data_IF_465027788918
#
_entry.id   IF_465027788918
#
_cell.length_a   1.000
_cell.length_b   1.000
_cell.length_c   1.000
_cell.angle_alpha   90.00
_cell.angle_beta   90.00
_cell.angle_gamma   90.00
#
_symmetry.space_group_name_H-M   'P 1'
#
loop_
_entity.id
_entity.type
_entity.pdbx_description
1 polymer ?
#
# COMPACT_ATOMS: atom_id res chain seq x y z
N UNK A 1 3.97 7.51 -9.81
CA UNK A 1 3.22 7.07 -8.96
C UNK A 1 2.56 5.90 -10.36
N UNK A 2 2.02 6.32 -11.73
CA UNK A 2 1.63 5.13 -12.66
C UNK A 2 2.89 5.32 -13.83
N UNK A 3 3.11 4.66 -14.12
CA UNK A 3 3.92 4.70 -15.44
C UNK A 3 3.43 3.65 -16.62
N UNK A 4 2.23 3.15 -16.33
CA UNK A 4 1.41 2.74 -17.36
C UNK A 4 0.28 3.04 -16.65
N UNK A 5 -0.80 3.64 -18.03
CA UNK A 5 -2.60 3.83 -17.83
C UNK A 5 -2.97 2.67 -17.50
N UNK A 6 -2.67 1.51 -17.73
CA UNK A 6 -3.89 0.58 -16.93
C UNK A 6 -3.78 0.06 -15.68
N UNK A 7 -2.39 0.71 -15.33
CA UNK A 7 -1.61 0.16 -14.03
C UNK A 7 -1.62 1.19 -13.19
N UNK A 8 -2.56 1.47 -12.62
CA UNK A 8 -3.15 2.37 -11.84
C UNK A 8 -3.74 2.42 -10.43
N UNK A 9 -4.14 1.15 -9.99
CA UNK A 9 -4.42 0.65 -9.08
C UNK A 9 -3.18 0.28 -7.94
N UNK A 10 -3.29 1.15 -6.61
CA UNK A 10 -2.64 1.12 -5.76
C UNK A 10 -3.03 -0.23 -4.39
N UNK A 11 -1.83 -0.60 -3.86
CA UNK A 11 -1.93 -1.24 -2.56
C UNK A 11 -1.68 0.00 -1.69
N UNK A 12 -2.39 0.55 -0.74
CA UNK A 12 -2.34 1.58 0.17
C UNK A 12 -2.29 0.18 1.51
N UNK A 13 -0.76 1.09 2.40
CA UNK A 13 -0.61 0.96 3.45
C UNK A 13 -0.32 1.82 4.44
N UNK A 14 -0.81 1.41 6.14
CA UNK A 14 -0.64 2.84 7.30
C UNK A 14 0.23 2.09 8.49
N UNK A 15 0.94 3.31 8.58
CA UNK A 15 1.54 2.63 10.13
C UNK A 15 1.54 3.98 10.79
N UNK A 16 1.41 3.40 12.25
CA UNK A 16 1.38 2.30 13.13
C UNK A 16 -0.17 1.75 13.08
N UNK A 17 -0.57 0.51 12.85
CA UNK A 17 -1.42 -0.06 13.12
C UNK A 17 -1.74 -0.72 14.56
N UNK A 18 -1.94 0.10 15.73
CA UNK A 18 -2.04 -0.19 16.99
C UNK A 18 -3.43 -0.05 17.66
N UNK A 19 -3.59 -1.11 18.50
CA UNK A 19 -5.14 -0.89 19.21
C UNK A 19 -5.25 0.12 20.06
N UNK A 20 -6.41 1.05 20.55
CA UNK A 20 -6.77 1.80 20.96
C UNK A 20 -6.10 1.92 22.38
N UNK A 21 -5.96 0.79 23.20
CA UNK A 21 -4.90 0.62 24.64
C UNK A 21 -3.72 0.21 24.03
N UNK A 22 -3.16 0.42 23.67
CA UNK A 22 -1.91 -0.49 23.27
C UNK A 22 -0.78 0.68 22.61
N UNK A 23 -1.05 2.06 22.07
CA UNK A 23 -0.34 2.80 21.59
C UNK A 23 0.50 3.01 22.55
N UNK A 24 -0.12 4.08 23.61
CA UNK A 24 1.24 4.65 24.91
C UNK A 24 2.41 3.54 25.42
N UNK A 25 2.28 2.08 25.03
CA UNK A 25 3.38 1.28 25.12
C UNK A 25 3.79 0.98 24.19
N UNK A 26 4.28 1.19 22.96
CA UNK A 26 4.92 1.06 21.55
C UNK A 26 5.52 1.83 21.28
N UNK A 27 7.09 1.67 21.56
CA UNK A 27 7.89 2.84 20.55
C UNK A 27 7.43 3.01 19.44
N UNK A 28 7.69 4.28 19.03
CA UNK A 28 7.26 4.82 17.75
C UNK A 28 8.69 5.40 17.23
N UNK A 29 9.63 5.03 16.21
CA UNK A 29 10.44 5.50 15.64
C UNK A 29 10.36 5.26 14.26
N UNK A 30 11.10 6.20 13.85
CA UNK A 30 11.25 6.02 12.02
C UNK A 30 11.60 4.69 11.53
N UNK A 31 12.55 3.71 11.96
CA UNK A 31 12.49 2.56 11.48
C UNK A 31 11.57 1.79 12.09
N UNK A 32 11.27 1.44 13.01
CA UNK A 32 9.49 0.67 13.47
C UNK A 32 8.48 1.15 12.10
N UNK A 33 8.62 2.69 11.80
CA UNK A 33 7.26 2.85 11.01
C UNK A 33 7.87 2.55 9.36
N UNK A 34 8.82 2.67 9.20
CA UNK A 34 9.64 1.75 7.96
C UNK A 34 9.35 0.57 8.07
N UNK A 35 9.47 -0.40 8.55
CA UNK A 35 9.26 -1.96 8.75
C UNK A 35 7.83 -2.34 8.73
N UNK A 36 7.17 -1.55 9.67
CA UNK A 36 6.05 -1.72 9.41
C UNK A 36 5.02 -1.30 8.34
N UNK A 37 5.37 -0.27 7.50
CA UNK A 37 5.14 0.44 6.22
C UNK A 37 5.33 -0.87 5.09
N UNK A 38 6.48 -1.45 5.12
CA UNK A 38 6.77 -2.41 4.27
C UNK A 38 5.96 -3.80 4.99
N UNK A 39 5.36 -3.66 5.89
CA UNK A 39 4.70 -5.45 6.46
C UNK A 39 3.73 -6.08 5.47
N UNK A 40 3.61 -7.27 5.20
CA UNK A 40 2.36 -7.14 4.15
C UNK A 40 0.97 -7.24 5.28
N UNK A 41 0.86 -7.40 6.92
CA UNK A 41 -0.41 -7.28 7.31
C UNK A 41 -0.57 -5.62 7.04
N UNK A 42 0.23 -4.83 7.08
CA UNK A 42 -0.51 -3.05 7.33
C UNK A 42 -0.84 -3.03 5.93
N UNK A 43 -1.02 -3.61 4.63
CA UNK A 43 -1.66 -3.21 3.69
C UNK A 43 -3.33 -3.69 3.75
N UNK A 44 -3.68 -2.62 3.21
CA UNK A 44 -5.27 -2.27 3.56
C UNK A 44 -5.81 -3.02 2.02
N UNK A 45 -4.90 -3.54 0.99
CA UNK A 45 -5.15 -4.08 0.07
C UNK A 45 -5.03 -6.24 0.27
N UNK A 46 -6.02 -6.74 0.39
CA UNK A 46 -5.70 -8.28 0.07
C UNK A 46 -4.68 -8.78 -0.10
N UNK A 47 -3.67 -8.58 -0.66
CA UNK A 47 -2.63 -9.36 -1.48
C UNK A 47 -0.81 -9.22 -0.43
N UNK A 48 -0.33 -10.13 -0.95
CA UNK A 48 1.02 -10.21 -0.60
C UNK A 48 1.94 -9.42 -1.26
N UNK A 49 2.76 -8.47 -0.80
CA UNK A 49 3.46 -7.66 -2.06
C UNK A 49 4.65 -8.39 -2.28
N UNK A 50 5.18 -9.88 -1.57
CA UNK A 50 6.23 -10.49 -1.48
C UNK A 50 6.22 -10.95 -3.20
N UNK A 51 4.59 -11.55 -3.26
CA UNK A 51 4.13 -12.50 -4.61
C UNK A 51 4.90 -11.40 -5.62
N UNK A 52 5.09 -10.10 -5.88
CA UNK A 52 4.97 -9.37 -6.93
C UNK A 52 6.38 -8.29 -6.74
N UNK A 53 6.09 -7.25 -7.61
CA UNK A 53 7.73 -6.15 -7.73
C UNK A 53 6.69 -4.85 -7.74
N UNK A 54 6.91 -3.92 -6.69
CA UNK A 54 6.61 -2.85 -6.87
C UNK A 54 7.79 -2.08 -8.27
N UNK A 55 6.52 -1.21 -8.89
CA UNK A 55 7.05 -0.44 -10.12
C UNK A 55 6.97 1.00 -9.52
N UNK A 56 5.89 1.26 -8.95
CA UNK A 56 6.73 2.58 -7.85
C UNK A 56 5.86 2.50 -6.56
N UNK A 57 6.51 3.48 -5.72
CA UNK A 57 6.43 3.24 -4.54
C UNK A 57 6.20 5.01 -4.42
N UNK A 58 5.57 5.53 -3.29
CA UNK A 58 5.03 6.52 -2.34
C UNK A 58 4.93 6.40 -1.03
N UNK A 59 5.95 7.09 0.03
CA UNK A 59 5.79 6.88 1.00
C UNK A 59 5.38 8.55 1.63
N UNK A 60 4.54 8.68 2.80
CA UNK A 60 4.37 9.95 3.10
C UNK A 60 4.32 9.95 4.75
N UNK A 61 5.56 10.29 5.27
CA UNK A 61 5.08 10.58 6.73
C UNK A 61 4.74 11.97 7.46
N UNK A 62 4.73 11.76 8.50
CA UNK A 62 3.66 12.29 9.33
C UNK A 62 4.17 12.84 11.01
N UNK A 63 4.45 13.99 11.18
CA UNK A 63 4.81 13.90 12.77
C UNK A 63 6.24 14.73 12.56
N UNK A 64 6.88 15.57 13.56
CA UNK A 64 8.23 15.46 13.78
C UNK A 64 9.56 14.29 13.84
N UNK A 65 10.29 14.52 12.71
CA UNK A 65 11.24 13.90 12.71
C UNK A 65 12.52 14.46 11.52
N UNK A 66 13.52 13.33 11.76
CA UNK A 66 14.68 14.18 10.85
C UNK A 66 14.53 13.68 9.10
N UNK A 67 14.31 14.34 8.60
CA UNK A 67 14.10 13.99 6.84
C UNK A 67 15.57 12.96 6.45
N UNK A 68 16.75 13.05 7.31
CA UNK A 68 18.25 12.52 7.11
C UNK A 68 17.76 11.13 7.49
N UNK A 69 17.03 10.97 8.51
CA UNK A 69 16.72 9.45 9.28
C UNK A 69 15.73 8.78 8.31
N UNK A 70 14.80 9.35 7.84
CA UNK A 70 13.78 8.55 6.60
C UNK A 70 14.46 8.28 5.52
N UNK A 71 15.31 9.43 5.25
CA UNK A 71 15.63 8.80 3.78
C UNK A 71 17.14 7.54 3.84
N UNK A 72 17.66 7.86 4.90
CA UNK A 72 18.46 6.71 5.45
C UNK A 72 17.81 4.74 5.81
N UNK A 73 16.68 5.84 6.13
CA UNK A 73 15.28 4.05 6.42
C UNK A 73 15.27 3.53 5.11
N UNK A 74 14.77 4.39 4.36
CA UNK A 74 14.31 4.04 3.04
C UNK A 74 15.05 3.58 1.65
N UNK A 75 16.26 4.06 2.32
CA UNK A 75 17.52 3.69 1.21
C UNK A 75 17.86 2.60 1.76
N UNK A 76 18.25 2.15 3.15
CA UNK A 76 18.13 0.77 3.55
C UNK A 76 17.29 -0.31 3.28
N UNK A 77 15.79 -0.20 3.11
CA UNK A 77 14.59 -0.91 2.90
C UNK A 77 14.63 -1.35 1.30
N UNK A 78 15.30 -0.40 0.42
CA UNK A 78 15.42 -0.09 -1.14
C UNK A 78 16.80 -1.68 -1.30
N UNK A 79 17.64 -1.48 -0.46
CA UNK A 79 18.58 -2.01 -0.46
C UNK A 79 19.17 -3.26 -0.57
N UNK A 80 18.11 -3.57 0.71
CA UNK A 80 17.89 -4.77 1.15
C UNK A 80 16.98 -5.83 0.94
N UNK A 81 16.05 -5.19 -0.07
CA UNK A 81 14.54 -5.94 -0.86
C UNK A 81 14.86 -5.46 -1.79
N UNK A 82 16.06 -5.33 -2.85
CA UNK A 82 16.31 -5.06 -3.81
C UNK A 82 15.65 -5.72 -5.00
N UNK A 83 15.63 -6.81 -4.48
CA UNK A 83 14.62 -8.05 -5.71
C UNK A 83 13.16 -8.06 -5.43
N UNK A 84 12.69 -7.11 -4.68
CA UNK A 84 11.04 -6.89 -4.77
C UNK A 84 10.82 -5.33 -5.49
N UNK A 85 11.62 -4.80 -5.89
CA UNK A 85 11.74 -3.52 -6.87
C UNK A 85 11.86 -3.86 -7.96
N UNK A 86 11.66 -3.28 -9.41
CA UNK A 86 12.00 -2.96 -10.63
C UNK A 86 13.04 -2.40 -10.85
N UNK A 87 14.10 -3.01 -11.41
CA UNK A 87 15.73 -2.44 -11.89
C UNK A 87 15.30 -1.79 -13.05
N UNK A 88 14.47 -1.15 -13.94
CA UNK A 88 14.28 -0.88 -15.02
C UNK A 88 13.67 1.42 -15.26
N UNK A 89 13.09 0.88 -13.87
CA UNK A 89 12.51 2.36 -13.01
C UNK A 89 13.25 3.13 -12.34
N UNK A 90 14.34 4.02 -12.42
CA UNK A 90 15.43 4.61 -11.45
C UNK A 90 14.79 5.14 -10.53
N UNK A 91 14.96 4.92 -9.64
CA UNK A 91 14.40 6.02 -8.15
C UNK A 91 12.73 6.03 -8.26
N UNK A 92 12.53 4.37 -8.08
CA UNK A 92 11.06 4.58 -8.28
C UNK A 92 9.90 4.85 -6.93
N UNK A 93 10.96 4.95 -5.58
CA UNK A 93 10.76 4.95 -4.46
C UNK A 93 10.44 6.87 -4.20
N UNK A 94 9.44 7.10 -3.32
CA UNK A 94 9.65 8.79 -3.30
C UNK A 94 8.97 8.77 -1.77
N UNK A 95 9.99 9.61 -1.10
CA UNK A 95 9.64 10.03 0.37
C UNK A 95 8.78 11.75 0.31
N UNK A 96 7.72 11.66 1.22
CA UNK A 96 7.67 13.02 1.57
C UNK A 96 6.90 13.14 2.89
N UNK A 97 8.10 14.02 3.81
CA UNK A 97 7.80 14.51 5.14
C UNK A 97 6.68 15.54 5.88
N UNK A 98 5.41 15.44 6.16
CA UNK A 98 4.70 16.35 6.57
C UNK A 98 4.85 17.17 8.30
N UNK A 99 5.13 17.76 8.94
CA UNK A 99 5.20 18.26 10.37
C UNK A 99 3.93 18.08 11.40
N UNK A 100 2.79 18.23 10.72
CA UNK A 100 1.60 18.15 11.03
C UNK A 100 1.24 16.44 10.88
N UNK A 101 1.41 16.04 12.33
CA UNK A 101 0.82 14.34 12.73
C UNK A 101 -0.43 14.14 12.75
N UNK A 102 -1.20 12.86 12.51
CA UNK A 102 -2.79 13.21 12.37
C UNK A 102 -3.50 13.15 14.12
N UNK A 103 -4.43 13.20 14.30
CA UNK A 103 -5.21 13.25 15.52
C UNK A 103 -5.13 12.18 16.05
N UNK A 104 -4.71 12.33 17.29
CA UNK A 104 -4.32 11.16 18.63
C UNK A 104 -2.78 10.63 18.13
N UNK A 105 -1.80 10.77 17.18
CA UNK A 105 -0.66 10.17 17.25
C UNK A 105 0.36 10.97 17.27
N UNK A 106 1.64 10.72 17.65
CA UNK A 106 2.81 11.79 17.45
C UNK A 106 3.39 11.67 16.32
N UNK A 107 3.55 10.72 15.29
CA UNK A 107 3.82 9.78 14.20
C UNK A 107 2.64 9.17 13.15
N UNK A 108 3.58 8.98 12.41
CA UNK A 108 2.39 8.27 11.29
C UNK A 108 3.26 7.98 10.25
N UNK A 109 2.96 6.83 9.44
CA UNK A 109 3.47 6.86 7.89
C UNK A 109 2.50 6.27 7.01
N UNK A 110 2.46 6.72 5.99
CA UNK A 110 1.26 6.33 4.87
C UNK A 110 1.75 5.86 3.84
N UNK A 111 1.68 4.42 3.25
CA UNK A 111 1.86 3.70 1.98
C UNK A 111 1.26 3.95 1.00
N UNK A 112 2.16 4.31 -0.33
CA UNK A 112 0.97 3.89 -1.86
C UNK A 112 1.88 3.00 -2.79
N UNK A 113 1.80 1.84 -2.78
CA UNK A 113 2.54 1.04 -3.53
C UNK A 113 1.71 0.85 -4.98
N UNK A 114 2.46 1.16 -6.15
CA UNK A 114 1.94 0.22 -7.10
C UNK A 114 2.48 -1.25 -7.44
N UNK A 115 1.91 -1.89 -6.99
CA UNK A 115 3.01 -3.50 -6.79
C UNK A 115 2.22 -4.25 -8.19
N UNK A 116 2.85 -5.41 -8.56
CA UNK A 116 1.95 -6.24 -9.38
C UNK A 116 1.16 -7.59 -9.11
N UNK A 117 2.00 -7.18 -7.20
CA UNK A 117 0.50 -8.38 -6.43
C UNK A 117 -0.28 -8.12 -6.52
N UNK A 118 -1.29 -6.51 -6.93
CA UNK A 118 -2.27 -6.17 -7.09
C UNK A 118 -3.51 -7.16 -7.96
N UNK A 119 -2.76 -8.03 -8.53
CA UNK A 119 -3.35 -9.43 -9.39
C UNK A 119 -4.08 -10.07 -8.81
N UNK A 120 -3.26 -10.47 -7.59
CA UNK A 120 -3.86 -11.82 -6.52
C UNK A 120 -5.80 -11.02 -5.89
N UNK A 121 -5.71 -9.59 -6.04
CA UNK A 121 -7.18 -9.45 -5.64
C UNK A 121 -8.00 -9.12 -6.89
N UNK A 122 -7.68 -8.91 -8.04
CA UNK A 122 -8.10 -9.51 -9.04
C UNK A 122 -8.29 -10.79 -9.64
N UNK A 123 -7.86 -11.36 -9.44
CA UNK A 123 -7.87 -12.79 -9.10
C UNK A 123 -8.49 -13.53 -8.49
N UNK A 124 -8.81 -13.33 -7.43
CA UNK A 124 -10.21 -13.50 -6.21
C UNK A 124 -11.39 -12.97 -6.49
N UNK A 125 -11.52 -11.44 -7.16
CA UNK A 125 -12.69 -11.52 -7.24
C UNK A 125 -13.08 -11.99 -8.44
N UNK A 126 -12.48 -12.36 -9.68
CA UNK A 126 -12.84 -13.07 -10.73
C UNK A 126 -13.37 -14.74 -10.58
N UNK A 127 -12.57 -14.86 -9.41
CA UNK A 127 -12.86 -16.43 -8.98
C UNK A 127 -14.62 -16.40 -8.70
N UNK A 128 -14.45 -15.15 -7.97
CA UNK A 128 -16.00 -15.19 -6.93
C UNK A 128 -17.05 -15.30 -7.97
N UNK A 129 -16.67 -14.27 -9.25
CA UNK A 129 -17.92 -13.73 -10.02
C UNK A 129 -17.94 -15.34 -11.02
N UNK A 130 -16.61 -15.88 -11.41
CA UNK A 130 -16.58 -17.54 -12.26
C UNK A 130 -17.52 -18.26 -11.52
N UNK A 131 -17.49 -17.94 -10.20
CA UNK A 131 -17.69 -19.69 -9.55
C UNK A 131 -19.53 -19.04 -9.17
N UNK A 132 -19.99 -17.95 -8.61
CA UNK A 132 -21.12 -17.17 -8.23
C UNK A 132 -21.75 -16.83 -9.61
N UNK A 133 -21.36 -16.50 -10.82
CA UNK A 133 -22.36 -16.47 -11.73
C UNK A 133 -23.02 -17.85 -12.43
N UNK A 134 -23.99 -18.43 -12.16
CA UNK A 134 -24.73 -19.79 -12.31
C UNK A 134 -25.52 -18.76 -14.03
N UNK A 135 -25.00 -19.40 -14.96
CA UNK A 135 -25.34 -18.68 -16.74
C UNK A 135 -27.00 -17.95 -16.90
N UNK A 136 -27.63 -17.60 -15.81
CA UNK A 136 -29.14 -17.03 -15.46
C UNK A 136 -29.28 -15.96 -13.99
N UNK A 137 -28.11 -15.61 -13.23
CA UNK A 137 -28.24 -15.16 -12.23
C UNK A 137 -28.26 -13.35 -12.01
N UNK A 138 -27.29 -13.14 -13.31
CA UNK A 138 -27.26 -11.31 -13.89
C UNK A 138 -28.26 -10.61 -14.06
N UNK A 139 -29.74 -11.23 -14.59
CA UNK A 139 -30.65 -10.52 -15.42
C UNK A 139 -31.82 -10.15 -14.92
N UNK A 140 -31.75 -9.29 -13.35
CA UNK A 140 -33.25 -8.30 -14.06
C UNK A 140 -32.26 -6.69 -13.59
N UNK A 141 -31.21 -6.58 -12.63
CA UNK A 141 -30.69 -5.42 -12.02
C UNK A 141 -29.53 -5.02 -13.59
N UNK A 142 -29.13 -5.61 -14.57
CA UNK A 142 -27.75 -4.68 -15.23
C UNK A 142 -29.24 -4.38 -16.37
N UNK A 143 -29.91 -4.78 -17.04
CA UNK A 143 -30.87 -4.59 -17.77
C UNK A 143 -31.78 -3.33 -17.69
N UNK A 144 -32.14 -2.79 -16.39
CA UNK A 144 -33.00 -1.78 -16.28
C UNK A 144 -33.11 -0.70 -16.55
N UNK A 145 -31.49 -0.05 -17.10
CA UNK A 145 -31.14 1.44 -17.36
C UNK A 145 -30.60 2.00 -18.75
N UNK A 146 -31.85 1.10 -19.52
CA UNK A 146 -32.05 1.62 -21.09
C UNK A 146 -33.34 2.65 -21.64
N UNK A 147 -34.44 2.75 -20.74
CA UNK A 147 -36.09 3.27 -21.47
C UNK A 147 -35.82 4.58 -20.40
N UNK A 148 -35.05 5.93 -20.05
CA UNK A 148 -35.23 6.84 -19.58
C UNK A 148 -34.79 8.05 -20.91
#
# INVERSE_FOLDING_TARGET
>A
MVPFPRLHFFMPGFAPLTARGSQQYRPLTVPELTQQMFDARNMMAACDPRHGRYLTVATVFRGRMSMKEVDEQMLSVQSKNSSYFVEWIPNNVKTAVCDIPPRGMKMAATFIGNSTAIQELFKANLRTIYCNVPKKSFPPLVHRRRNG
#
